data_IF_611357265723
#
_entry.id   IF_611357265723
#
_cell.length_a   1.000
_cell.length_b   1.000
_cell.length_c   1.000
_cell.angle_alpha   90.00
_cell.angle_beta   90.00
_cell.angle_gamma   90.00
#
_symmetry.space_group_name_H-M   'P 1'
#
loop_
_entity.id
_entity.type
_entity.pdbx_description
1 polymer ?
#
# COMPACT_ATOMS: atom_id res chain seq x y z
N UNK A 1 -26.97 -12.61 0.27
CA UNK A 1 -25.98 -13.57 0.24
C UNK A 1 -25.18 -12.95 1.13
N UNK A 2 -25.03 -14.31 2.23
CA UNK A 2 -23.70 -14.32 3.12
C UNK A 2 -22.32 -13.96 2.75
N UNK A 3 -21.69 -13.26 3.43
CA UNK A 3 -19.92 -12.39 3.11
C UNK A 3 -19.31 -13.93 2.61
N UNK A 4 -19.49 -15.03 3.58
CA UNK A 4 -18.60 -16.31 2.93
C UNK A 4 -19.00 -16.79 2.03
N UNK A 5 -20.25 -16.82 1.10
CA UNK A 5 -20.68 -17.88 -0.03
C UNK A 5 -19.82 -16.78 -1.29
N UNK A 6 -19.68 -15.37 -0.80
CA UNK A 6 -18.96 -14.42 -1.69
C UNK A 6 -17.98 -14.36 -1.98
N UNK A 7 -17.10 -14.65 -1.13
CA UNK A 7 -15.63 -15.30 -0.71
C UNK A 7 -15.41 -16.53 -1.25
N UNK A 8 -16.22 -17.54 -1.26
CA UNK A 8 -16.04 -18.87 -1.47
C UNK A 8 -16.30 -18.69 -3.27
N UNK A 9 -17.15 -18.26 -4.01
CA UNK A 9 -17.81 -17.84 -5.13
C UNK A 9 -16.41 -17.35 -5.87
N UNK A 10 -15.77 -16.21 -4.71
CA UNK A 10 -14.88 -15.64 -5.55
C UNK A 10 -13.36 -16.43 -5.42
N UNK A 11 -13.36 -16.90 -5.00
CA UNK A 11 -11.60 -17.91 -5.00
C UNK A 11 -11.96 -18.79 -5.75
N UNK A 12 -13.22 -19.75 -6.28
CA UNK A 12 -13.54 -20.56 -7.72
C UNK A 12 -13.53 -19.58 -8.93
N UNK A 13 -13.51 -18.67 -8.43
CA UNK A 13 -13.44 -17.93 -10.14
C UNK A 13 -12.43 -17.75 -10.83
N UNK A 14 -12.09 -18.01 -12.70
CA UNK A 14 -11.71 -18.08 -13.12
C UNK A 14 -10.14 -17.14 -13.46
N UNK A 15 -8.84 -17.29 -13.51
CA UNK A 15 -8.27 -16.78 -13.13
C UNK A 15 -7.73 -15.20 -13.80
N UNK A 16 -8.25 -15.75 -14.71
CA UNK A 16 -7.58 -14.37 -16.13
C UNK A 16 -8.78 -13.04 -16.41
N UNK A 17 -10.25 -13.22 -15.51
CA UNK A 17 -10.26 -12.31 -15.58
C UNK A 17 -10.39 -11.29 -14.01
N UNK A 18 -10.00 -12.50 -13.47
CA UNK A 18 -9.82 -11.18 -11.73
C UNK A 18 -8.15 -10.66 -12.27
N UNK A 19 -7.32 -11.37 -12.87
CA UNK A 19 -6.23 -10.66 -13.36
C UNK A 19 -5.95 -8.72 -13.86
N UNK A 20 -7.23 -9.38 -14.74
CA UNK A 20 -7.42 -7.94 -15.57
C UNK A 20 -8.13 -7.00 -14.59
N UNK A 21 -8.91 -7.53 -13.78
CA UNK A 21 -9.67 -5.98 -12.93
C UNK A 21 -8.98 -5.92 -11.61
N UNK A 22 -7.97 -6.69 -11.77
CA UNK A 22 -6.54 -6.04 -10.86
C UNK A 22 -6.01 -5.28 -11.08
N UNK A 23 -4.93 -5.67 -12.52
CA UNK A 23 -4.25 -4.50 -12.87
C UNK A 23 -5.14 -3.07 -13.22
N UNK A 24 -6.54 -2.78 -13.54
CA UNK A 24 -7.52 -2.01 -13.65
C UNK A 24 -7.07 -1.08 -12.29
N UNK A 25 -7.25 -2.01 -11.56
CA UNK A 25 -7.27 -1.45 -9.78
C UNK A 25 -6.20 -0.74 -9.47
N UNK A 26 -4.66 -1.88 -9.87
CA UNK A 26 -3.52 -1.42 -9.19
C UNK A 26 -3.33 0.27 -9.69
N UNK A 27 -3.84 -0.10 -11.19
CA UNK A 27 -3.16 1.24 -12.19
C UNK A 27 -4.27 2.54 -11.54
N UNK A 28 -5.03 2.95 -10.55
CA UNK A 28 -5.74 3.72 -9.56
C UNK A 28 -4.27 4.58 -8.91
N UNK A 29 -3.18 3.51 -8.76
CA UNK A 29 -2.42 4.01 -7.79
C UNK A 29 -1.14 4.40 -8.95
N UNK A 30 -1.44 4.54 -10.09
CA UNK A 30 -0.11 5.04 -11.08
C UNK A 30 0.78 6.27 -10.16
N UNK A 31 -0.20 7.33 -9.78
CA UNK A 31 0.85 8.12 -9.17
C UNK A 31 1.90 8.28 -8.36
N UNK A 32 1.21 7.13 -7.26
CA UNK A 32 2.31 6.76 -6.25
C UNK A 32 3.13 5.54 -6.54
N UNK A 33 2.98 4.89 -8.10
CA UNK A 33 3.61 4.23 -8.53
C UNK A 33 4.89 4.12 -9.76
N UNK A 34 4.98 6.33 -9.76
CA UNK A 34 5.57 6.44 -10.91
C UNK A 34 7.42 6.00 -10.51
N UNK A 35 8.08 6.07 -10.92
CA UNK A 35 9.71 5.95 -11.05
C UNK A 35 9.97 6.91 -10.19
N UNK A 36 10.89 7.12 -9.12
CA UNK A 36 11.26 8.34 -8.36
C UNK A 36 12.42 9.06 -9.34
N UNK A 37 12.53 10.30 -9.62
CA UNK A 37 13.96 10.96 -10.18
C UNK A 37 14.68 10.67 -9.37
N UNK A 38 15.88 10.63 -10.03
CA UNK A 38 17.38 9.79 -9.40
C UNK A 38 18.40 8.85 -10.22
N UNK A 39 19.04 8.91 -9.22
CA UNK A 39 19.75 7.38 -9.76
C UNK A 39 19.59 5.97 -9.54
N UNK A 40 18.23 5.82 -8.79
CA UNK A 40 17.81 4.43 -8.72
C UNK A 40 15.91 4.76 -9.22
N UNK A 41 15.30 4.31 -9.64
CA UNK A 41 13.85 4.50 -10.15
C UNK A 41 13.07 4.16 -8.63
N UNK A 42 13.71 3.39 -7.75
CA UNK A 42 13.24 3.18 -6.27
C UNK A 42 13.18 3.98 -5.07
N UNK A 43 14.23 5.12 -5.59
CA UNK A 43 15.46 5.94 -4.89
C UNK A 43 16.03 5.01 -3.77
N UNK A 44 16.32 6.05 -2.50
CA UNK A 44 17.66 5.05 -1.61
C UNK A 44 16.20 4.42 -0.13
N UNK A 45 17.20 4.09 0.44
CA UNK A 45 16.78 3.58 1.98
C UNK A 45 16.02 4.83 2.89
N UNK A 46 14.78 4.41 2.88
CA UNK A 46 14.27 5.93 3.97
C UNK A 46 14.41 5.69 5.70
N UNK A 47 15.47 4.87 5.87
CA UNK A 47 15.57 4.31 7.00
C UNK A 47 16.28 5.22 7.93
N UNK A 48 16.35 6.48 7.75
CA UNK A 48 17.38 8.15 8.27
C UNK A 48 16.38 9.03 8.15
N UNK A 49 15.21 8.40 7.02
CA UNK A 49 14.64 9.52 7.04
C UNK A 49 13.40 10.17 8.23
N UNK A 50 12.97 11.42 7.92
CA UNK A 50 12.63 12.17 9.71
C UNK A 50 10.77 11.65 9.41
N UNK A 51 10.16 11.50 8.14
CA UNK A 51 9.29 11.07 8.01
C UNK A 51 9.32 10.06 7.98
N UNK A 52 9.84 8.94 7.30
CA UNK A 52 9.78 7.68 8.01
C UNK A 52 10.27 7.18 9.55
N UNK A 53 10.89 8.05 9.96
CA UNK A 53 10.76 7.84 11.42
C UNK A 53 9.44 7.90 12.26
N UNK A 54 8.92 9.08 11.84
CA UNK A 54 8.17 9.61 12.21
C UNK A 54 6.63 8.44 12.28
N UNK A 55 6.61 8.00 10.93
CA UNK A 55 5.98 7.00 10.78
C UNK A 55 5.69 5.80 11.58
N UNK A 56 7.02 5.42 11.52
CA UNK A 56 7.44 4.20 12.41
C UNK A 56 7.16 4.20 14.09
N UNK A 57 7.00 5.88 14.77
CA UNK A 57 7.02 5.60 15.85
C UNK A 57 5.38 6.18 15.39
N UNK A 58 4.37 6.21 14.98
CA UNK A 58 2.98 6.08 15.10
C UNK A 58 2.24 4.70 15.00
N UNK A 59 2.93 4.20 13.69
CA UNK A 59 2.62 2.52 13.65
C UNK A 59 2.87 1.86 15.20
N UNK A 60 3.97 2.37 15.95
CA UNK A 60 4.13 1.41 17.25
C UNK A 60 3.71 1.94 18.56
N UNK A 61 2.75 2.79 18.26
CA UNK A 61 2.09 3.12 19.62
C UNK A 61 0.80 1.94 19.69
N UNK A 62 0.97 1.82 21.16
CA UNK A 62 0.00 0.79 21.39
C UNK A 62 -1.48 0.88 21.55
N UNK A 63 -1.82 2.35 21.15
CA UNK A 63 -3.17 2.78 21.24
C UNK A 63 -2.95 4.23 20.62
N UNK A 64 -3.85 4.90 20.29
CA UNK A 64 -4.18 6.05 19.74
C UNK A 64 -2.95 6.79 18.46
N UNK A 65 -2.87 5.09 17.83
CA UNK A 65 -2.11 5.89 16.55
C UNK A 65 -2.64 6.87 15.63
N UNK A 66 -2.29 7.78 15.17
CA UNK A 66 -2.60 8.47 14.28
C UNK A 66 -2.71 8.20 13.06
N UNK A 67 -3.80 7.25 12.36
CA UNK A 67 -3.64 6.52 11.18
C UNK A 67 -3.46 7.80 9.82
N UNK A 68 -4.37 8.83 10.21
CA UNK A 68 -4.37 9.69 9.30
C UNK A 68 -2.92 10.44 8.76
N UNK A 69 -2.22 10.16 9.56
CA UNK A 69 -1.11 10.80 9.88
C UNK A 69 -0.25 9.60 9.23
N UNK A 70 -0.37 8.41 8.70
CA UNK A 70 0.09 7.13 8.55
C UNK A 70 -0.25 7.41 6.93
N UNK A 71 -1.30 7.93 7.04
CA UNK A 71 -1.49 7.89 5.65
C UNK A 71 -0.66 8.65 4.38
N UNK A 72 -0.86 10.12 5.32
CA UNK A 72 -0.07 10.79 4.69
C UNK A 72 1.35 11.24 4.35
N UNK A 73 2.13 10.36 5.41
CA UNK A 73 3.54 10.01 5.51
C UNK A 73 3.94 9.17 4.39
N UNK A 74 2.65 7.82 4.11
CA UNK A 74 3.09 6.87 3.50
C UNK A 74 3.03 7.33 1.76
N UNK A 75 2.51 8.01 1.45
CA UNK A 75 2.31 9.44 0.22
C UNK A 75 3.41 9.94 -0.17
N UNK A 76 3.20 10.71 0.85
CA UNK A 76 5.08 11.53 0.40
C UNK A 76 6.02 10.96 0.28
N UNK A 77 6.19 9.80 1.15
CA UNK A 77 7.69 8.56 1.19
C UNK A 77 7.62 8.22 -0.20
N UNK A 78 6.72 7.28 -0.50
CA UNK A 78 6.24 6.59 -1.50
C UNK A 78 6.14 7.29 -2.67
N UNK A 79 5.99 8.59 -2.73
CA UNK A 79 6.18 9.52 -4.11
C UNK A 79 7.35 10.46 -4.16
N UNK A 80 8.23 10.63 -3.72
CA UNK A 80 9.51 11.10 -3.11
C UNK A 80 10.52 10.65 -2.17
N UNK A 81 10.31 9.72 -2.00
CA UNK A 81 11.70 9.42 -1.13
C UNK A 81 12.09 7.98 -1.68
N UNK A 82 11.04 6.73 -1.41
CA UNK A 82 11.49 5.45 -1.24
C UNK A 82 10.16 4.79 -2.02
N UNK A 83 10.28 3.80 -2.94
CA UNK A 83 9.81 2.78 -2.75
C UNK A 83 9.54 1.42 -2.15
N UNK A 84 9.44 1.56 -1.09
CA UNK A 84 9.57 0.91 0.21
C UNK A 84 8.36 0.13 0.60
N UNK A 85 8.48 -1.16 1.02
CA UNK A 85 7.28 -2.49 1.46
C UNK A 85 7.17 -1.94 2.87
N UNK A 86 8.09 -1.57 3.54
CA UNK A 86 7.53 -1.40 5.35
C UNK A 86 6.27 -0.17 4.65
N UNK A 87 7.00 0.95 4.16
CA UNK A 87 6.15 1.98 4.13
C UNK A 87 4.39 1.47 3.62
N UNK A 88 4.92 1.07 2.37
CA UNK A 88 3.25 0.49 2.36
C UNK A 88 2.65 -0.50 3.13
N UNK A 89 3.36 -1.28 3.67
CA UNK A 89 2.69 -2.08 4.64
C UNK A 89 2.15 -1.63 5.66
N UNK A 90 2.55 -0.35 6.46
CA UNK A 90 2.28 0.54 7.28
C UNK A 90 0.87 1.38 6.98
N UNK A 91 1.31 1.79 5.49
CA UNK A 91 0.07 2.79 4.76
C UNK A 91 -1.43 1.46 4.85
N UNK A 92 -0.95 0.14 4.43
CA UNK A 92 -2.27 -0.90 4.55
C UNK A 92 -2.83 -1.34 5.74
N UNK A 93 -1.93 -0.73 6.68
CA UNK A 93 -2.63 -1.07 8.39
C UNK A 93 -3.13 -0.36 8.37
N UNK A 94 -2.69 1.43 8.99
CA UNK A 94 -3.45 2.14 8.76
C UNK A 94 -4.74 2.68 8.05
N UNK A 95 -5.12 2.19 6.95
CA UNK A 95 -6.29 2.17 5.83
C UNK A 95 -7.04 1.18 6.26
N UNK A 96 -6.81 0.16 6.75
CA UNK A 96 -7.37 -0.84 7.26
C UNK A 96 -8.40 -0.43 8.56
N UNK A 97 -7.44 0.05 9.41
CA UNK A 97 -7.91 0.43 10.81
C UNK A 97 -9.19 1.73 10.41
N UNK A 98 -9.20 2.62 9.43
CA UNK A 98 -9.63 3.85 9.14
C UNK A 98 -11.09 3.44 8.27
N UNK A 99 -11.07 2.54 7.80
CA UNK A 99 -12.06 2.12 6.41
C UNK A 99 -12.25 0.52 5.78
N UNK A 100 -11.65 -0.46 7.24
CA UNK A 100 -12.29 -1.28 7.14
C UNK A 100 -11.58 -2.41 6.00
N UNK A 101 -12.44 -3.74 5.35
CA UNK A 101 -12.15 -4.11 4.79
C UNK A 101 -11.68 -4.15 3.07
N UNK A 102 -12.30 -2.12 2.63
CA UNK A 102 -11.89 -1.19 1.39
C UNK A 102 -10.75 -0.99 1.60
N UNK A 103 -10.32 -0.33 3.14
CA UNK A 103 -9.14 0.30 3.25
C UNK A 103 -7.86 -0.73 3.07
N UNK A 104 -8.05 -2.22 3.62
CA UNK A 104 -7.46 -3.31 3.01
C UNK A 104 -7.28 -3.39 2.00
N UNK A 105 -8.13 -3.78 0.85
CA UNK A 105 -8.47 -4.55 -0.35
C UNK A 105 -7.19 -3.17 -0.83
N UNK A 106 -7.40 -1.87 -0.89
CA UNK A 106 -6.78 -0.65 -1.51
C UNK A 106 -5.38 -0.72 -1.04
N UNK A 107 -5.28 -1.05 -0.20
CA UNK A 107 -3.91 -1.62 0.53
C UNK A 107 -2.92 -2.21 0.49
N UNK A 108 -3.32 -3.50 -0.36
CA UNK A 108 -2.99 -4.39 -0.76
C UNK A 108 -2.48 -4.37 -2.27
N UNK A 109 -3.83 -3.50 -2.86
CA UNK A 109 -3.70 -3.36 -4.20
C UNK A 109 -2.19 -2.37 -4.73
N UNK A 110 -2.04 -1.42 -3.23
CA UNK A 110 -0.82 -0.41 -3.26
C UNK A 110 0.91 -1.40 -3.24
N UNK A 111 0.03 -2.17 -2.37
CA UNK A 111 1.71 -2.98 -2.23
C UNK A 111 1.88 -4.17 -3.55
N UNK A 112 1.01 -4.76 -4.08
CA UNK A 112 0.77 -5.43 -5.19
C UNK A 112 1.51 -4.58 -6.37
N UNK A 113 1.64 -3.50 -6.69
CA UNK A 113 1.73 -2.79 -7.60
C UNK A 113 3.06 -2.23 -7.42
N UNK A 114 3.88 -1.86 -6.24
CA UNK A 114 5.59 -2.00 -5.92
C UNK A 114 6.11 -2.79 -6.16
N UNK A 115 5.58 -4.68 -5.51
CA UNK A 115 5.92 -5.32 -6.02
C UNK A 115 6.19 -5.85 -7.65
N UNK A 116 4.99 -5.49 -8.43
CA UNK A 116 5.22 -5.41 -9.60
C UNK A 116 6.15 -5.12 -10.30
N UNK A 117 6.30 -3.19 -9.95
CA UNK A 117 6.85 -2.40 -11.22
C UNK A 117 8.34 -2.26 -10.47
N UNK A 118 8.66 -2.71 -9.07
CA UNK A 118 9.97 -2.35 -8.48
C UNK A 118 10.55 -3.54 -7.38
N UNK A 119 9.72 -4.81 -7.16
CA UNK A 119 10.14 -6.35 -6.55
C UNK A 119 11.57 -6.77 -7.79
N UNK A 120 12.55 -7.44 -6.60
CA UNK A 120 13.68 -8.01 -7.68
C UNK A 120 13.16 -9.15 -8.70
#
# INVERSE_FOLDING_TARGET
>A
MSMLNTLLSACQTEQEPLLVATRERVAQWDSWLQPLSGQSAAGEDPGYDDDFQQMREEVNKLSGADTELICRLAEKLLTTTAKDIRVATYYCRAKLHREGEQGLAEGLELLAGLLERFGP
#
